data_IF_003080118565
#
_entry.id   IF_003080118565
#
_cell.length_a   1.000
_cell.length_b   1.000
_cell.length_c   1.000
_cell.angle_alpha   90.00
_cell.angle_beta   90.00
_cell.angle_gamma   90.00
#
_symmetry.space_group_name_H-M   'P 1'
#
loop_
_entity.id
_entity.type
_entity.pdbx_description
1 polymer ?
#
# COMPACT_ATOMS: atom_id res chain seq x y z
N UNK A 1 6.77 5.35 -10.38
CA UNK A 1 5.05 5.41 -9.23
C UNK A 1 4.57 4.53 -9.81
N UNK A 2 4.98 3.64 -9.18
CA UNK A 2 4.08 1.53 -10.00
C UNK A 2 2.93 1.93 -9.80
N UNK A 3 1.94 2.19 -8.32
CA UNK A 3 0.64 2.33 -7.96
C UNK A 3 0.14 3.25 -7.81
N UNK A 4 0.73 4.61 -8.51
CA UNK A 4 0.25 5.51 -8.17
C UNK A 4 -0.50 6.88 -6.78
N UNK A 5 0.18 6.02 -5.73
CA UNK A 5 0.57 6.73 -4.60
C UNK A 5 1.76 7.04 -4.25
N UNK A 6 1.83 8.29 -3.59
CA UNK A 6 2.92 9.19 -2.68
C UNK A 6 3.27 8.27 -1.51
N UNK A 7 4.46 8.10 -1.12
CA UNK A 7 4.75 7.98 0.38
C UNK A 7 5.92 7.98 0.66
N UNK A 8 6.35 7.84 2.16
CA UNK A 8 7.98 8.05 2.93
C UNK A 8 8.08 6.88 3.63
N UNK A 9 9.17 6.51 3.97
CA UNK A 9 9.57 5.72 4.36
C UNK A 9 9.95 6.26 5.99
N UNK A 10 9.52 5.53 7.17
CA UNK A 10 9.58 5.94 8.37
C UNK A 10 10.75 5.03 9.42
N UNK A 11 11.54 4.93 8.61
CA UNK A 11 13.02 3.85 9.29
C UNK A 11 13.05 2.50 8.16
N UNK A 12 13.39 1.58 8.67
CA UNK A 12 14.04 0.82 8.11
C UNK A 12 13.07 -0.12 7.07
N UNK A 13 11.83 -0.71 8.12
CA UNK A 13 10.91 -1.37 7.43
C UNK A 13 9.69 -0.57 8.08
N UNK A 14 8.92 0.60 7.79
CA UNK A 14 7.89 1.04 8.17
C UNK A 14 7.36 2.61 7.16
N UNK A 15 6.66 1.78 6.50
CA UNK A 15 6.12 3.12 5.42
C UNK A 15 5.74 4.15 6.14
N UNK A 16 5.20 5.42 5.75
CA UNK A 16 4.48 6.20 6.49
C UNK A 16 3.36 6.68 5.15
N UNK A 17 1.64 6.59 5.84
CA UNK A 17 1.21 6.87 4.67
C UNK A 17 0.32 7.96 5.75
N UNK A 18 0.34 9.22 4.92
CA UNK A 18 -0.24 10.21 5.91
C UNK A 18 -1.06 11.49 4.93
N UNK A 19 -2.04 10.74 4.06
CA UNK A 19 -2.86 11.82 3.54
C UNK A 19 -3.66 13.22 3.82
N UNK A 20 -3.81 13.96 2.84
CA UNK A 20 -4.52 15.15 4.11
C UNK A 20 -5.79 14.72 4.39
N UNK A 21 -5.99 15.87 5.16
CA UNK A 21 -7.34 15.17 6.48
C UNK A 21 -8.22 15.74 5.51
N UNK A 22 -8.74 16.20 4.36
CA UNK A 22 -9.84 16.75 3.86
C UNK A 22 -10.16 15.40 2.56
N UNK A 23 -9.80 13.91 2.55
CA UNK A 23 -10.03 12.71 1.68
C UNK A 23 -11.15 12.72 2.17
N UNK A 24 -12.28 12.00 1.03
CA UNK A 24 -13.46 11.05 1.16
C UNK A 24 -12.81 9.37 1.52
N UNK A 25 -14.03 9.09 1.91
CA UNK A 25 -13.82 7.48 2.18
C UNK A 25 -13.42 6.92 0.66
N UNK A 26 -14.22 7.26 -0.03
CA UNK A 26 -13.37 7.00 -1.96
C UNK A 26 -12.49 6.42 -1.61
N UNK A 27 -11.44 7.89 -1.83
CA UNK A 27 -10.51 8.12 -2.06
C UNK A 27 -9.61 7.35 -0.98
N UNK A 28 -9.71 7.01 0.51
CA UNK A 28 -8.93 6.40 1.23
C UNK A 28 -9.04 4.50 0.80
N UNK A 29 -10.37 4.04 0.31
CA UNK A 29 -10.04 2.84 -0.03
C UNK A 29 -9.45 2.24 -1.57
N UNK A 30 -9.80 3.97 -2.37
CA UNK A 30 -8.41 3.71 -3.75
C UNK A 30 -7.19 3.42 -2.80
N UNK A 31 -6.84 4.18 -2.15
CA UNK A 31 -5.72 4.40 -1.17
C UNK A 31 -4.94 2.54 -0.81
N UNK A 32 -5.77 2.44 0.25
CA UNK A 32 -5.74 0.91 0.27
C UNK A 32 -5.81 0.13 -0.41
N UNK A 33 -6.41 -0.61 -2.06
CA UNK A 33 -6.27 -1.19 -2.55
C UNK A 33 -5.35 -0.86 -3.50
N UNK A 34 -5.01 0.53 -3.59
CA UNK A 34 -3.50 0.64 -4.20
C UNK A 34 -2.11 -0.30 -3.51
N UNK A 35 -2.23 -0.07 -2.41
CA UNK A 35 -1.30 -0.70 -1.32
C UNK A 35 -1.33 -1.85 -1.66
N UNK A 36 -2.45 -2.76 -1.34
CA UNK A 36 -3.10 -4.36 -1.45
C UNK A 36 -2.13 -4.52 -3.02
N UNK A 37 -2.55 -4.35 -3.73
CA UNK A 37 -1.76 -4.68 -5.34
C UNK A 37 -0.16 -4.39 -5.19
N UNK A 38 0.60 -3.64 -4.42
CA UNK A 38 1.62 -3.12 -4.21
C UNK A 38 2.24 -4.60 -3.24
N UNK A 39 1.85 -4.55 -2.25
CA UNK A 39 1.92 -5.58 -1.48
C UNK A 39 1.89 -7.30 -2.10
N UNK A 40 0.61 -7.42 -3.23
CA UNK A 40 0.67 -8.78 -3.53
C UNK A 40 2.06 -8.76 -4.81
N UNK A 41 2.22 -7.72 -5.38
CA UNK A 41 2.98 -7.69 -6.61
C UNK A 41 4.42 -8.09 -5.94
N UNK A 42 4.61 -7.40 -4.68
CA UNK A 42 6.57 -7.81 -3.85
C UNK A 42 6.59 -9.09 -2.96
N UNK A 43 5.42 -10.01 -2.41
CA UNK A 43 5.07 -11.09 -2.10
C UNK A 43 6.06 -11.93 -2.62
N UNK A 44 6.44 -12.58 -2.27
CA UNK A 44 7.37 -14.24 -2.90
C UNK A 44 6.18 -15.03 -3.05
N UNK A 45 6.47 -16.07 -4.12
CA UNK A 45 5.60 -17.06 -4.30
C UNK A 45 4.83 -18.02 -3.48
N UNK A 46 6.39 -18.30 -2.44
CA UNK A 46 5.17 -19.38 -1.37
C UNK A 46 4.55 -18.54 -0.15
N UNK A 47 5.19 -16.93 -0.62
CA UNK A 47 4.66 -16.39 0.86
C UNK A 47 3.07 -16.39 0.29
N UNK A 48 2.61 -16.39 -0.87
CA UNK A 48 0.93 -16.35 -1.54
C UNK A 48 1.24 -17.57 -1.49
N UNK A 49 1.21 -18.54 -1.76
CA UNK A 49 0.59 -19.71 -1.30
C UNK A 49 -0.04 -20.07 0.50
N UNK A 50 0.58 -19.19 0.99
CA UNK A 50 0.20 -19.78 2.08
C UNK A 50 -0.76 -18.52 3.01
N UNK A 51 -1.33 -17.51 2.19
CA UNK A 51 -2.02 -16.63 2.28
C UNK A 51 -3.37 -16.86 2.00
N UNK A 52 -3.63 -17.91 1.33
CA UNK A 52 -5.01 -18.08 0.30
C UNK A 52 -5.53 -19.08 1.09
#
# INVERSE_FOLDING_TARGET
VAEGLLTVAAGQNVLRVAPPLIITEEEADEAVRLLDRACLRLTPEKAKEAAQ
#
